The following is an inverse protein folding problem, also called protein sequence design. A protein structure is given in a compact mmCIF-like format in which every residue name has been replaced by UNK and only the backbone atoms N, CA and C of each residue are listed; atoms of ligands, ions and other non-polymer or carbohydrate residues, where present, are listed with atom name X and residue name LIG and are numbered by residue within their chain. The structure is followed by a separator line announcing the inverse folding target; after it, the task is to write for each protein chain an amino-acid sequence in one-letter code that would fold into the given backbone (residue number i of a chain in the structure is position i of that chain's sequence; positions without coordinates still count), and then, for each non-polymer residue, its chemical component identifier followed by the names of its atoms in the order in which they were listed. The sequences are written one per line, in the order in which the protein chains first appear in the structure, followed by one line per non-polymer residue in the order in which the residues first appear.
data_IF_784691472484
#
_entry.id   IF_784691472484
#
_cell.length_a   1.000
_cell.length_b   1.000
_cell.length_c   1.000
_cell.angle_alpha   90.00
_cell.angle_beta   90.00
_cell.angle_gamma   90.00
#
_symmetry.space_group_name_H-M   'P 1'
#
loop_
_entity.id
_entity.type
_entity.pdbx_description
1 polymer ?
#
# COMPACT_ATOMS: atom_id res chain seq x y z
N UNK A 1 10.57 9.67 12.63
CA UNK A 1 9.53 9.83 12.17
C UNK A 1 9.07 7.86 12.99
N UNK A 2 8.26 7.72 13.72
CA UNK A 2 8.16 6.43 14.54
C UNK A 2 6.97 5.83 12.95
N UNK A 3 6.75 4.12 13.62
CA UNK A 3 6.06 3.20 12.41
C UNK A 3 4.76 3.95 11.79
N UNK A 4 3.68 4.32 13.22
CA UNK A 4 2.29 5.00 12.76
C UNK A 4 2.80 6.06 11.76
N UNK A 5 3.78 7.11 12.29
CA UNK A 5 3.53 8.17 11.51
C UNK A 5 3.94 7.84 9.95
N UNK A 6 5.11 7.20 10.01
CA UNK A 6 5.26 6.41 8.25
C UNK A 6 4.18 5.53 7.78
N UNK A 7 3.47 5.13 8.30
CA UNK A 7 2.15 4.42 7.60
C UNK A 7 0.87 5.82 7.39
N UNK A 8 0.61 6.13 8.18
CA UNK A 8 0.05 7.59 8.20
C UNK A 8 0.82 8.17 6.96
N UNK A 9 1.79 8.67 6.51
CA UNK A 9 2.26 9.47 5.66
C UNK A 9 2.02 8.81 4.60
N UNK A 10 2.26 7.24 4.18
CA UNK A 10 2.16 6.73 3.25
C UNK A 10 1.13 6.49 2.55
N UNK A 11 0.07 6.31 3.54
CA UNK A 11 -1.48 6.30 3.00
C UNK A 11 -2.16 7.71 2.50
N UNK A 12 -1.41 8.73 3.04
CA UNK A 12 -2.01 9.74 2.52
C UNK A 12 -1.08 10.43 0.96
N UNK A 13 -0.28 9.91 0.99
CA UNK A 13 0.71 10.12 -0.36
C UNK A 13 0.09 9.09 -1.52
N UNK A 14 -0.55 7.84 -0.85
CA UNK A 14 -0.95 7.00 -1.60
C UNK A 14 -2.68 7.49 -2.24
N UNK A 15 -3.17 8.46 -1.51
CA UNK A 15 -4.63 8.71 -1.29
C UNK A 15 -4.32 9.96 -2.39
N UNK A 16 -3.63 10.61 -2.15
CA UNK A 16 -2.86 12.02 -2.98
C UNK A 16 -3.25 11.76 -4.64
N UNK A 17 -2.82 10.47 -4.47
CA UNK A 17 -2.23 10.35 -6.36
C UNK A 17 -3.58 8.95 -6.58
N UNK A 18 -4.60 9.87 -8.17
CA UNK A 18 -5.96 9.66 -8.59
C UNK A 18 -5.68 8.23 -9.14
N UNK A 19 -5.80 7.38 -9.09
CA UNK A 19 -6.06 5.75 -9.94
C UNK A 19 -7.06 5.69 -10.37
N UNK A 20 -8.08 6.30 -10.76
CA UNK A 20 -9.44 5.30 -11.11
C UNK A 20 -8.96 3.98 -12.34
N UNK A 21 -9.65 3.30 -12.21
CA UNK A 21 -9.66 1.79 -13.28
C UNK A 21 -9.04 1.97 -14.46
N UNK A 22 -8.25 1.57 -14.14
CA UNK A 22 -7.26 1.50 -15.85
C UNK A 22 -6.39 2.92 -15.66
N UNK A 23 -5.76 3.50 -14.70
CA UNK A 23 -5.26 4.92 -14.64
C UNK A 23 -4.24 4.41 -13.67
N UNK A 24 -3.67 3.30 -12.85
CA UNK A 24 -3.29 3.00 -11.63
C UNK A 24 -1.63 3.15 -11.41
N UNK A 25 -1.12 3.38 -12.84
CA UNK A 25 0.43 3.48 -13.10
C UNK A 25 1.13 3.89 -12.06
N UNK A 26 0.58 5.68 -11.76
CA UNK A 26 1.45 6.19 -10.60
C UNK A 26 1.18 6.06 -9.21
N UNK A 27 0.33 5.17 -8.62
CA UNK A 27 0.41 4.67 -7.04
C UNK A 27 0.54 3.76 -7.58
N UNK A 28 0.96 2.68 -8.83
CA UNK A 28 1.82 1.45 -8.87
C UNK A 28 3.03 1.42 -8.80
N UNK A 29 3.93 2.81 -9.24
CA UNK A 29 5.18 3.16 -8.87
C UNK A 29 5.33 3.54 -7.57
N UNK A 30 4.44 4.71 -6.94
CA UNK A 30 4.84 4.94 -5.42
C UNK A 30 4.46 3.21 -4.36
N UNK A 31 3.78 2.08 -4.87
CA UNK A 31 3.52 1.07 -4.19
C UNK A 31 4.98 0.34 -4.50
N UNK A 32 5.50 0.03 -5.49
CA UNK A 32 7.07 -0.11 -5.88
C UNK A 32 8.08 0.51 -5.35
N UNK A 33 8.35 1.44 -4.93
CA UNK A 33 9.05 2.21 -4.32
C UNK A 33 9.02 1.93 -3.09
N UNK A 34 7.88 2.03 -2.25
CA UNK A 34 7.75 1.85 -0.79
C UNK A 34 8.22 0.41 -0.29
N UNK A 35 7.60 -0.48 -1.03
CA UNK A 35 8.42 -2.18 -1.05
C UNK A 35 9.48 -1.90 -0.87
N UNK A 36 10.62 -1.54 -1.87
CA UNK A 36 11.70 -1.64 -2.05
C UNK A 36 12.36 -0.86 -0.83
N UNK A 37 12.11 0.49 -0.85
CA UNK A 37 12.77 1.31 0.62
C UNK A 37 12.24 -0.09 1.71
N UNK A 38 11.40 -0.53 2.07
CA UNK A 38 10.97 -1.48 3.06
C UNK A 38 11.61 -2.70 3.40
N UNK A 39 12.77 -2.66 2.26
CA UNK A 39 13.40 -4.04 1.92
C UNK A 39 12.99 -5.67 1.33
N UNK A 40 11.95 -5.56 0.64
CA UNK A 40 11.34 -6.70 0.18
C UNK A 40 12.24 -7.35 -0.65
N UNK A 41 12.54 -8.52 -0.62
CA UNK A 41 13.79 -8.75 -1.37
C UNK A 41 13.79 -8.99 -2.97
N UNK A 42 12.19 -8.88 -3.59
CA UNK A 42 12.03 -8.97 -5.22
C UNK A 42 10.15 -8.13 -5.19
N UNK A 43 10.83 -6.70 -6.03
CA UNK A 43 9.37 -6.41 -6.38
C UNK A 43 9.70 -6.14 -7.82
N UNK A 44 7.69 -6.27 -8.34
CA UNK A 44 8.22 -6.02 -9.60
C UNK A 44 6.83 -5.55 -9.72
N UNK A 45 6.38 -4.74 -11.16
CA UNK A 45 5.20 -4.31 -12.05
C UNK A 45 5.38 -5.02 -13.13
N UNK A 46 4.34 -6.13 -13.02
CA UNK A 46 3.81 -7.10 -14.45
C UNK A 46 2.98 -6.21 -15.38
N UNK A 47 3.14 -7.15 -16.28
CA UNK A 47 2.30 -6.46 -17.90
C UNK A 47 1.22 -5.95 -17.65
N UNK A 48 0.51 -6.32 -16.62
CA UNK A 48 -0.89 -5.94 -16.36
C UNK A 48 -1.07 -4.73 -15.43
N UNK A 49 0.27 -3.97 -14.78
CA UNK A 49 0.31 -2.82 -13.76
C UNK A 49 0.16 -3.39 -12.48
N UNK A 50 0.14 -4.73 -12.48
CA UNK A 50 -0.24 -5.38 -10.57
C UNK A 50 1.41 -5.09 -10.26
N UNK A 51 1.51 -4.97 -8.53
CA UNK A 51 2.41 -4.89 -8.06
C UNK A 51 2.82 -6.10 -7.13
N UNK A 52 3.86 -6.50 -7.24
CA UNK A 52 4.30 -8.25 -6.56
C UNK A 52 5.47 -7.57 -5.77
N UNK A 53 5.34 -7.75 -4.22
CA UNK A 53 6.23 -8.35 -3.22
C UNK A 53 6.48 -8.98 -2.81
N UNK A 54 7.85 -9.68 -2.14
CA UNK A 54 8.16 -10.66 -1.70
C UNK A 54 9.43 -10.11 -0.90
N UNK A 55 8.94 -10.74 0.38
CA UNK A 55 9.54 -11.08 1.45
C UNK A 55 9.77 -12.42 2.42
N UNK A 56 11.23 -12.85 1.96
CA UNK A 56 11.00 -13.77 2.30
C UNK A 56 12.03 -14.15 3.77
N UNK A 57 11.35 -15.34 4.50
CA UNK A 57 12.00 -15.86 6.19
C UNK A 57 13.32 -16.15 5.55
N UNK A 58 14.08 -16.74 6.69
CA UNK A 58 15.15 -17.59 6.86
C UNK A 58 15.23 -19.23 6.74
N UNK A 59 14.21 -19.72 6.55
CA UNK A 59 14.30 -20.93 6.23
C UNK A 59 12.85 -21.35 4.78
N UNK A 60 12.97 -22.88 4.20
CA UNK A 60 11.84 -22.64 3.99
C UNK A 60 10.35 -22.97 4.32
N UNK A 61 9.49 -22.75 4.05
CA UNK A 61 8.25 -23.02 4.39
C UNK A 61 7.15 -22.74 3.11
N UNK A 62 5.53 -22.39 3.89
CA UNK A 62 4.76 -21.81 3.06
C UNK A 62 4.46 -20.73 3.04
N UNK A 63 3.95 -20.19 1.81
CA UNK A 63 3.77 -18.81 1.15
C UNK A 63 2.40 -18.49 1.84
N UNK A 64 2.15 -16.97 2.12
CA UNK A 64 1.30 -16.50 2.54
C UNK A 64 0.99 -15.31 1.15
N UNK A 65 0.02 -15.16 0.95
CA UNK A 65 -0.16 -13.91 -0.27
C UNK A 65 -1.32 -12.97 0.30
N UNK A 66 -0.73 -11.84 0.89
CA UNK A 66 -1.72 -10.44 0.45
C UNK A 66 -2.07 -10.34 -0.85
N UNK A 67 -3.24 -9.68 -0.67
CA UNK A 67 -3.67 -9.30 -1.52
C UNK A 67 -5.22 -8.16 -1.53
N UNK A 68 -4.63 -7.09 -2.79
CA UNK A 68 -5.54 -5.82 -2.62
C UNK A 68 -5.69 -5.21 -4.01
N UNK A 69 -6.63 -4.29 -4.02
CA UNK A 69 -6.62 -3.40 -5.41
C UNK A 69 -6.10 -1.83 -4.98
N UNK A 70 -4.93 -1.19 -5.79
CA UNK A 70 -4.82 0.50 -6.01
C UNK A 70 -5.73 1.39 -6.86
N UNK A 71 -6.53 0.67 -7.37
CA UNK A 71 -7.69 1.74 -8.34
C UNK A 71 -8.53 1.89 -7.15
N UNK A 72 -9.04 3.42 -8.07
CA UNK A 72 -10.97 4.03 -6.63
C UNK A 72 -11.55 3.83 -8.43
N UNK A 73 -13.31 3.79 -7.49
CA UNK A 73 -14.36 4.37 -8.31
C UNK A 73 -13.58 5.84 -8.69
N UNK A 74 -14.53 6.62 -10.04
CA UNK A 74 -14.71 8.10 -9.94
C UNK A 74 -15.76 8.98 -9.11
N UNK A 75 -14.89 10.24 -8.52
CA UNK A 75 -15.52 11.45 -8.00
C UNK A 75 -16.42 11.68 -9.14
N UNK A 76 -17.71 11.57 -8.69
CA UNK A 76 -18.63 12.42 -9.76
C UNK A 76 -18.61 13.87 -9.44
N UNK A 77 -19.16 13.30 -7.76
CA UNK A 77 -19.76 14.67 -6.99
C UNK A 77 -18.69 15.64 -6.05
N UNK A 78 -17.51 16.19 -6.53
CA UNK A 78 -16.45 16.18 -5.60
C UNK A 78 -17.07 17.44 -4.91
N UNK A 79 -17.92 18.71 -5.70
CA UNK A 79 -18.47 19.50 -4.79
C UNK A 79 -19.26 19.22 -3.48
N UNK A 80 -19.72 18.00 -3.26
CA UNK A 80 -20.41 17.67 -2.44
C UNK A 80 -19.53 16.76 -1.17
N UNK A 81 -18.17 16.88 -1.43
CA UNK A 81 -16.96 16.38 -0.02
C UNK A 81 -16.83 17.71 0.70
N UNK A 82 -16.70 17.27 1.80
CA UNK A 82 -16.14 18.33 2.86
C UNK A 82 -14.90 18.36 3.04
N UNK A 83 -13.95 17.69 2.32
CA UNK A 83 -12.87 17.39 2.13
C UNK A 83 -12.47 17.15 0.67
N UNK A 84 -11.16 18.01 0.40
CA UNK A 84 -11.12 17.11 -0.79
C UNK A 84 -10.71 15.73 -1.33
N UNK A 85 -11.46 15.37 -2.20
CA UNK A 85 -11.13 13.99 -2.43
C UNK A 85 -9.56 13.39 -2.80
N UNK A 86 -8.90 13.97 -2.77
CA UNK A 86 -7.31 13.58 -3.22
C UNK A 86 -6.45 14.50 -2.67
N UNK A 87 -6.66 14.95 -1.29
CA UNK A 87 -5.96 15.63 -0.34
C UNK A 87 -5.45 14.94 0.73
N UNK A 88 -5.94 13.64 1.25
CA UNK A 88 -5.44 12.89 2.14
C UNK A 88 -5.39 13.77 3.32
N UNK A 89 -6.34 14.59 3.76
CA UNK A 89 -6.11 15.17 4.54
C UNK A 89 -6.66 14.81 6.30
N UNK A 90 -5.78 14.72 7.58
CA UNK A 90 -5.92 14.30 8.62
C UNK A 90 -7.08 15.38 9.44
N UNK A 91 -8.52 14.88 10.11
CA UNK A 91 -9.04 15.59 10.64
C UNK A 91 -9.64 14.49 11.62
N UNK A 92 -9.19 15.32 13.32
CA UNK A 92 -10.33 14.38 14.01
C UNK A 92 -9.44 12.94 13.82
N UNK A 93 -8.38 12.28 13.75
CA UNK A 93 -7.76 10.87 13.56
C UNK A 93 -7.87 10.67 12.62
N UNK A 94 -8.92 10.78 11.33
CA UNK A 94 -9.08 10.00 10.22
C UNK A 94 -8.41 10.45 9.09
N UNK A 95 -7.92 10.01 7.93
CA UNK A 95 -7.53 10.49 6.43
C UNK A 95 -9.06 10.34 5.90
N UNK A 96 -9.15 11.56 4.71
CA UNK A 96 -9.94 11.98 4.09
C UNK A 96 -9.62 11.52 2.76
N UNK A 97 -10.07 10.77 2.35
CA UNK A 97 -10.36 10.79 0.51
C UNK A 97 -10.56 9.75 -0.10
N UNK A 98 -10.94 9.73 -1.45
CA UNK A 98 -11.26 9.31 -2.56
C UNK A 98 -10.48 7.67 -2.40
N UNK A 99 -10.82 6.22 -2.56
CA UNK A 99 -9.78 5.04 -2.10
C UNK A 99 -8.95 5.17 -0.63
N UNK A 100 -9.35 5.72 0.11
CA UNK A 100 -8.63 5.57 1.63
C UNK A 100 -9.58 4.16 2.24
N UNK A 101 -10.55 4.40 2.25
CA UNK A 101 -11.43 3.12 2.97
C UNK A 101 -11.48 1.97 1.52
N UNK A 102 -11.32 2.29 0.32
CA UNK A 102 -11.78 1.13 -0.19
C UNK A 102 -10.45 1.32 -1.61
N UNK A 103 -9.02 0.85 -1.46
CA UNK A 103 -8.93 0.17 -0.48
C UNK A 103 -7.71 0.78 -0.12
N UNK A 104 -7.12 1.84 -0.25
CA UNK A 104 -5.49 2.05 -0.17
C UNK A 104 -4.88 2.46 0.96
N UNK A 105 -5.55 2.74 1.99
CA UNK A 105 -5.54 2.49 3.61
C UNK A 105 -5.09 1.12 4.06
N UNK A 106 -5.96 0.06 3.81
CA UNK A 106 -5.59 -1.36 3.24
C UNK A 106 -4.18 -2.22 2.93
N UNK A 107 -4.14 -1.50 1.97
CA UNK A 107 -3.16 -1.83 1.27
C UNK A 107 -1.65 -1.06 1.30
N UNK A 108 -1.46 0.03 2.26
CA UNK A 108 -0.82 0.70 2.75
C UNK A 108 -0.16 -0.10 4.29
N UNK A 109 -1.39 -0.61 5.02
CA UNK A 109 -1.25 -1.38 6.13
C UNK A 109 -0.57 -1.92 5.79
N UNK A 110 -1.14 -3.36 4.82
CA UNK A 110 -0.74 -4.26 4.41
C UNK A 110 1.15 -4.40 4.43
N UNK A 111 1.43 -3.79 3.24
CA UNK A 111 2.74 -3.37 2.85
C UNK A 111 3.38 -3.07 4.27
N UNK A 112 3.22 -1.89 4.91
CA UNK A 112 4.15 -1.24 5.98
C UNK A 112 3.99 -2.78 7.41
N UNK A 113 2.75 -3.59 7.43
CA UNK A 113 3.11 -4.67 8.36
C UNK A 113 3.61 -5.78 8.09
N UNK A 114 4.15 -6.19 6.68
CA UNK A 114 4.74 -7.29 6.04
C UNK A 114 6.54 -7.24 6.27
N UNK A 115 6.28 -5.83 6.39
CA UNK A 115 7.83 -4.87 6.40
C UNK A 115 8.43 -4.73 8.13
N UNK A 116 7.67 -4.46 8.95
CA UNK A 116 7.56 -4.21 10.50
C UNK A 116 7.91 -6.14 10.96
N UNK A 117 7.05 -6.85 9.83
CA UNK A 117 7.09 -8.39 11.07
C UNK A 117 8.76 -9.01 10.38
N UNK A 118 9.02 -8.71 8.98
CA UNK A 118 10.20 -9.07 9.19
C UNK A 118 11.53 -8.36 9.41
N UNK A 119 11.50 -6.91 9.94
CA UNK A 119 12.00 -6.35 10.85
C UNK A 119 11.96 -7.02 12.16
N UNK A 120 11.10 -6.83 12.90
CA UNK A 120 11.01 -7.58 14.26
C UNK A 120 10.97 -8.70 14.35
N UNK A 121 11.07 -9.62 13.75
CA UNK A 121 11.58 -11.48 13.61
C UNK A 121 13.10 -11.40 13.29
N UNK A 122 13.74 -10.17 12.75
CA UNK A 122 15.13 -10.43 12.19
C UNK A 122 14.93 -11.74 10.88
N UNK A 123 13.88 -11.40 10.33
CA UNK A 123 13.73 -12.34 8.99
C UNK A 123 13.46 -13.99 9.90
N UNK A 124 13.16 -14.45 10.91
CA UNK A 124 13.59 -15.18 11.76
C UNK A 124 11.80 -15.91 11.49
N UNK A 125 11.56 -16.43 10.15
CA UNK A 125 10.58 -17.12 9.94
C UNK A 125 10.49 -18.63 8.65
N UNK A 126 9.97 -19.46 8.66
CA UNK A 126 9.36 -20.09 7.39
C UNK A 126 8.63 -19.35 6.01
N UNK A 127 9.37 -19.40 5.28
CA UNK A 127 8.34 -19.67 4.04
C UNK A 127 8.92 -17.66 3.96
N UNK A 128 7.63 -17.61 3.07
CA UNK A 128 7.71 -16.24 2.27
C UNK A 128 6.15 -15.62 2.50
N UNK A 129 6.14 -14.23 2.46
CA UNK A 129 4.92 -13.64 2.42
C UNK A 129 5.02 -13.05 1.31
N UNK A 130 3.81 -12.61 0.61
CA UNK A 130 3.54 -11.82 -1.08
C UNK A 130 2.87 -11.18 -0.82
N UNK A 131 3.04 -9.92 -1.02
CA UNK A 131 1.91 -8.63 -1.52
C UNK A 131 1.62 -8.78 -2.91
N UNK A 132 0.69 -8.92 -3.21
CA UNK A 132 -0.07 -7.76 -4.48
C UNK A 132 -0.76 -6.90 -5.05
N UNK A 133 -1.10 -6.21 -5.37
CA UNK A 133 -1.96 -4.85 -5.68
C UNK A 133 -2.03 -4.32 -6.94
#
# INVERSE_FOLDING_TARGET
MDRDQQLIAFCQQAVQIPSPSGQEREVAQLMKRKMEEYGFDEVLIDRYGSVLGRMRGNRPGKTILLDGHIDHVDVIDAGEWSHDPFGGEIDQGRIYGRGTSDMKGSVTAMISAVAHFAEDTGRDFAGEICVSC
#
